data_IF_996943518251
#
_entry.id   IF_996943518251
#
_cell.length_a   1.000
_cell.length_b   1.000
_cell.length_c   1.000
_cell.angle_alpha   90.00
_cell.angle_beta   90.00
_cell.angle_gamma   90.00
#
_symmetry.space_group_name_H-M   'P 1'
#
loop_
_entity.id
_entity.type
_entity.pdbx_description
1 polymer ?
#
# COMPACT_ATOMS: atom_id res chain seq x y z
N UNK A 1 10.20 -10.88 -12.44
CA UNK A 1 9.39 -9.80 -11.05
C UNK A 1 9.55 -11.48 -10.65
N UNK A 2 10.37 -11.37 -9.35
CA UNK A 2 10.13 -12.87 -8.42
C UNK A 2 8.53 -12.69 -7.97
N UNK A 3 7.87 -13.93 -8.23
CA UNK A 3 6.46 -14.37 -8.07
C UNK A 3 6.72 -14.47 -6.68
N UNK A 4 6.11 -13.25 -6.04
CA UNK A 4 5.57 -12.78 -4.35
C UNK A 4 4.31 -13.48 -4.43
N UNK A 5 4.46 -14.36 -3.43
CA UNK A 5 3.06 -15.04 -3.12
C UNK A 5 2.07 -14.00 -2.80
N UNK A 6 1.65 -13.11 -3.61
CA UNK A 6 0.44 -12.26 -3.17
C UNK A 6 -0.87 -12.52 -3.05
N UNK A 7 -0.60 -13.61 -3.84
CA UNK A 7 -1.90 -14.03 -3.97
C UNK A 7 -2.23 -15.40 -3.21
N UNK A 8 -1.28 -15.39 -2.24
CA UNK A 8 -1.82 -16.79 -0.97
C UNK A 8 -1.77 -15.93 0.36
N UNK A 9 -2.08 -16.94 1.55
CA UNK A 9 -2.88 -16.80 2.72
C UNK A 9 -1.33 -16.09 3.44
N UNK A 10 -1.05 -15.09 4.19
CA UNK A 10 0.21 -14.99 5.00
C UNK A 10 0.51 -15.67 5.70
N UNK A 11 1.60 -16.60 6.45
CA UNK A 11 1.75 -17.37 7.32
C UNK A 11 2.04 -16.54 8.76
N UNK A 12 2.11 -14.97 8.19
CA UNK A 12 2.20 -13.86 9.55
C UNK A 12 0.90 -13.70 9.82
N UNK A 13 -0.27 -14.13 9.42
CA UNK A 13 -1.27 -14.10 10.14
C UNK A 13 -1.42 -15.22 11.16
N UNK A 14 -1.61 -15.10 12.44
CA UNK A 14 -1.45 -16.10 13.59
C UNK A 14 -2.95 -16.39 14.28
N UNK A 15 -3.31 -17.07 14.65
CA UNK A 15 -4.84 -17.28 15.73
C UNK A 15 -4.22 -16.12 16.46
N UNK A 16 -2.93 -15.57 17.22
CA UNK A 16 -3.24 -14.76 18.31
C UNK A 16 -2.84 -13.63 17.84
N UNK A 17 -2.57 -12.90 16.41
CA UNK A 17 -2.55 -11.92 15.91
C UNK A 17 -4.26 -11.58 15.58
N UNK A 18 -5.03 -12.40 15.20
CA UNK A 18 -6.82 -12.58 15.19
C UNK A 18 -7.19 -11.92 16.31
N UNK A 19 -6.55 -13.21 17.05
CA UNK A 19 -7.43 -12.09 18.89
C UNK A 19 -6.91 -11.11 19.49
N UNK A 20 -5.51 -10.54 19.05
CA UNK A 20 -5.24 -9.07 19.20
C UNK A 20 -6.06 -7.98 18.47
N UNK A 21 -6.04 -8.21 17.34
CA UNK A 21 -7.10 -7.57 16.23
C UNK A 21 -8.97 -7.58 16.77
N UNK A 22 -9.15 -8.61 17.02
CA UNK A 22 -10.34 -8.48 17.90
C UNK A 22 -10.70 -7.76 19.18
N UNK A 23 -9.57 -7.97 20.00
CA UNK A 23 -9.95 -7.42 21.13
C UNK A 23 -9.50 -5.62 21.06
N UNK A 24 -8.45 -5.26 19.77
CA UNK A 24 -7.76 -3.97 20.17
C UNK A 24 -8.50 -3.19 19.09
N UNK A 25 -9.18 -3.85 18.03
CA UNK A 25 -9.60 -3.32 16.51
C UNK A 25 -8.65 -2.84 15.42
N UNK A 26 -7.01 -3.33 15.97
CA UNK A 26 -6.08 -2.96 14.99
C UNK A 26 -4.80 -3.92 15.41
N UNK A 27 -3.58 -4.15 14.48
CA UNK A 27 -2.99 -4.99 14.81
C UNK A 27 -1.36 -4.63 13.97
N UNK A 28 -0.24 -4.80 14.13
CA UNK A 28 0.52 -4.33 13.47
C UNK A 28 1.81 -5.93 12.70
N UNK A 29 1.07 -6.48 11.78
CA UNK A 29 1.82 -7.19 11.18
C UNK A 29 2.93 -7.69 10.10
N UNK A 30 3.93 -7.93 11.44
CA UNK A 30 5.15 -7.60 10.29
C UNK A 30 5.73 -8.69 9.17
N UNK A 31 6.73 -8.14 8.04
CA UNK A 31 6.86 -9.37 7.17
C UNK A 31 5.93 -9.93 6.21
N UNK A 32 4.36 -9.41 6.24
CA UNK A 32 3.47 -9.77 5.67
C UNK A 32 3.92 -9.97 3.82
N UNK A 33 4.43 -9.25 3.34
CA UNK A 33 5.79 -8.99 2.42
C UNK A 33 7.18 -9.10 2.35
N UNK A 34 7.92 -9.59 1.44
CA UNK A 34 9.16 -9.88 1.39
C UNK A 34 9.66 -8.62 0.96
N UNK A 35 11.31 -7.80 1.07
CA UNK A 35 11.76 -6.85 1.05
C UNK A 35 12.14 -6.99 -0.52
N UNK A 36 12.17 -7.62 -1.52
CA UNK A 36 12.31 -7.57 -2.47
C UNK A 36 11.45 -7.28 -3.16
N UNK A 37 10.12 -7.87 -3.08
CA UNK A 37 8.89 -7.53 -3.39
C UNK A 37 8.75 -5.86 -3.11
N UNK A 38 8.66 -5.27 -2.19
CA UNK A 38 8.50 -3.96 -1.70
C UNK A 38 9.28 -3.25 -2.52
N UNK A 39 10.41 -3.61 -2.85
CA UNK A 39 11.32 -2.43 -3.60
C UNK A 39 11.27 -2.92 -5.27
N UNK A 40 10.27 -4.71 -5.70
CA UNK A 40 9.81 -4.27 -6.75
C UNK A 40 8.93 -3.23 -7.32
N UNK A 41 8.12 -3.04 -6.31
CA UNK A 41 6.88 -2.64 -6.17
C UNK A 41 6.93 -0.75 -5.95
N UNK A 42 7.40 -0.68 -4.98
CA UNK A 42 8.37 0.86 -5.24
C UNK A 42 8.21 1.86 -6.00
N UNK A 43 8.88 1.74 -6.55
CA UNK A 43 9.48 2.77 -7.97
C UNK A 43 7.86 3.20 -9.13
N UNK A 44 7.18 2.03 -8.88
CA UNK A 44 6.00 2.09 -9.74
C UNK A 44 4.92 2.08 -8.93
N UNK A 45 4.93 1.96 -7.93
CA UNK A 45 3.82 2.85 -6.80
C UNK A 45 4.34 4.59 -6.60
N UNK A 46 5.28 5.17 -6.48
CA UNK A 46 6.04 5.91 -6.73
C UNK A 46 5.54 7.12 -7.76
N UNK A 47 6.09 6.27 -9.36
CA UNK A 47 5.69 6.76 -10.33
C UNK A 47 4.32 7.17 -10.54
N UNK A 48 3.00 6.13 -10.38
CA UNK A 48 1.73 6.32 -10.48
C UNK A 48 1.42 7.83 -9.40
N UNK A 49 1.76 7.54 -8.08
CA UNK A 49 1.73 8.74 -7.28
C UNK A 49 1.90 10.49 -7.95
N UNK A 50 3.12 10.45 -8.25
CA UNK A 50 3.87 11.92 -8.99
C UNK A 50 2.85 12.16 -10.01
N UNK A 51 2.64 11.02 -10.89
CA UNK A 51 2.00 11.09 -12.16
C UNK A 51 0.45 11.67 -12.15
N UNK A 52 -0.47 10.97 -11.26
CA UNK A 52 -1.29 11.20 -10.56
C UNK A 52 -1.78 12.43 -9.50
N UNK A 53 -0.77 12.83 -9.24
CA UNK A 53 -1.32 14.10 -8.37
C UNK A 53 -1.91 14.65 -8.66
N UNK A 54 -3.16 15.71 -7.79
CA UNK A 54 -3.92 16.46 -8.20
C UNK A 54 -3.42 17.86 -7.41
N UNK A 55 -2.33 17.88 -6.45
CA UNK A 55 -1.83 19.01 -6.04
C UNK A 55 -0.98 19.38 -5.91
N UNK A 56 -0.11 20.11 -7.25
CA UNK A 56 1.14 20.44 -8.03
C UNK A 56 1.68 21.43 -7.44
N UNK A 57 1.13 22.06 -6.73
CA UNK A 57 1.69 23.42 -5.98
C UNK A 57 2.90 23.18 -4.94
N UNK A 58 3.94 24.18 -4.86
CA UNK A 58 4.70 24.15 -3.94
C UNK A 58 4.25 23.77 -2.32
N UNK A 59 4.65 22.99 -1.74
CA UNK A 59 4.31 22.83 -0.03
C UNK A 59 4.32 24.38 0.56
N UNK A 60 4.89 25.00 0.58
CA UNK A 60 4.72 26.63 0.60
C UNK A 60 3.50 27.23 0.27
N UNK A 61 2.88 27.06 -0.64
CA UNK A 61 1.46 27.40 -1.69
C UNK A 61 0.16 27.19 -1.23
N UNK A 62 0.57 26.01 -0.27
CA UNK A 62 -0.60 24.92 -0.05
C UNK A 62 -1.42 25.48 1.62
N UNK A 63 -2.72 25.47 1.37
CA UNK A 63 -3.21 25.82 3.21
C UNK A 63 -3.22 24.58 4.15
N UNK A 64 -3.76 24.58 4.40
CA UNK A 64 -3.33 23.55 6.00
C UNK A 64 -4.02 22.24 5.43
N UNK A 65 -4.52 22.31 4.78
CA UNK A 65 -5.59 21.39 4.10
C UNK A 65 -4.79 20.21 2.77
N UNK A 66 -4.29 20.95 1.98
CA UNK A 66 -3.57 20.97 1.03
C UNK A 66 -2.20 20.10 1.22
N UNK A 67 -1.60 20.45 2.42
CA UNK A 67 -0.74 20.26 3.51
C UNK A 67 -0.58 18.61 3.58
N UNK A 68 -1.91 18.22 4.57
CA UNK A 68 -2.37 17.02 5.08
C UNK A 68 -2.55 15.75 3.70
N UNK A 69 -3.12 16.06 2.42
CA UNK A 69 -3.79 15.71 1.81
C UNK A 69 -3.25 15.20 0.67
N UNK A 70 -2.17 14.77 0.05
CA UNK A 70 -1.51 14.37 -1.07
C UNK A 70 -2.05 13.32 -1.79
N UNK A 71 -3.12 12.87 -1.57
CA UNK A 71 -3.24 11.74 -1.97
C UNK A 71 -3.67 11.22 -3.30
N UNK A 72 -3.39 10.55 -3.64
CA UNK A 72 -3.72 9.88 -5.26
C UNK A 72 -4.61 8.72 -4.67
N UNK A 73 -5.90 8.98 -5.19
CA UNK A 73 -7.24 8.26 -4.46
C UNK A 73 -7.02 6.83 -6.66
N UNK A 74 -7.32 5.41 -5.99
CA UNK A 74 -8.06 4.67 -6.77
C UNK A 74 -6.16 4.51 -7.92
N UNK A 75 -5.06 4.40 -7.59
CA UNK A 75 -4.08 3.98 -8.16
C UNK A 75 -4.25 2.74 -9.33
N UNK A 76 -4.78 2.09 -8.26
CA UNK A 76 -5.22 0.31 -8.99
C UNK A 76 -6.00 0.86 -10.25
N UNK A 77 -6.87 1.50 -10.74
CA UNK A 77 -7.10 2.13 -12.00
C UNK A 77 -6.12 2.58 -13.39
N UNK A 78 -5.03 2.85 -12.59
CA UNK A 78 -4.15 3.96 -13.72
C UNK A 78 -3.33 2.81 -13.67
N UNK A 79 -2.91 1.49 -12.77
CA UNK A 79 -1.69 1.09 -13.36
C UNK A 79 -2.25 -0.49 -13.36
N UNK A 80 -1.75 -0.94 -14.31
CA UNK A 80 -2.03 -3.02 -13.90
C UNK A 80 -1.21 -3.32 -13.10
N UNK A 81 0.15 -3.18 -12.79
CA UNK A 81 0.96 -3.81 -11.55
C UNK A 81 0.33 -2.99 -9.91
N UNK A 82 -0.42 -1.54 -9.98
CA UNK A 82 -0.82 -1.13 -8.78
C UNK A 82 -2.08 -2.09 -8.50
N UNK A 83 -2.69 -2.31 -9.65
CA UNK A 83 -3.78 -3.13 -9.36
C UNK A 83 -3.88 -4.67 -8.89
N UNK A 84 -2.90 -5.33 -9.38
CA UNK A 84 -1.88 -6.36 -8.77
C UNK A 84 -1.66 -6.36 -7.52
N UNK A 85 -0.87 -5.20 -6.50
CA UNK A 85 -0.20 -5.53 -5.16
C UNK A 85 -1.82 -4.93 -4.36
N UNK A 86 -2.56 -4.32 -5.10
CA UNK A 86 -3.91 -4.17 -4.52
C UNK A 86 -5.35 -4.96 -4.17
N UNK A 87 -4.90 -5.86 -5.08
CA UNK A 87 -5.96 -7.24 -5.13
C UNK A 87 -5.44 -8.29 -4.57
N UNK A 88 -3.77 -8.31 -4.01
CA UNK A 88 -3.09 -9.23 -3.28
C UNK A 88 -4.35 -9.90 -2.39
N UNK A 89 -4.48 -11.61 -2.55
CA UNK A 89 -5.16 -11.96 -1.75
C UNK A 89 -4.22 -11.90 0.03
N UNK A 90 -2.82 -11.84 -0.24
CA UNK A 90 -2.06 -11.44 0.90
C UNK A 90 -2.66 -10.46 1.87
N UNK A 91 -3.51 -9.18 1.52
CA UNK A 91 -3.58 -8.60 2.17
C UNK A 91 -5.49 -8.42 2.39
N UNK A 92 -6.18 -9.24 2.20
CA UNK A 92 -7.68 -9.35 1.82
C UNK A 92 -8.14 -10.00 2.75
#
# INVERSE_FOLDING_TARGET
MAKAHLNEPSPAVTPEIVQEYERDGHVCIRGLIDAETVLNYRPIIEEISASWRYEKRPIEERETYGKAFLQVHNVWQKSMLCKEIVFAKRFA
#
